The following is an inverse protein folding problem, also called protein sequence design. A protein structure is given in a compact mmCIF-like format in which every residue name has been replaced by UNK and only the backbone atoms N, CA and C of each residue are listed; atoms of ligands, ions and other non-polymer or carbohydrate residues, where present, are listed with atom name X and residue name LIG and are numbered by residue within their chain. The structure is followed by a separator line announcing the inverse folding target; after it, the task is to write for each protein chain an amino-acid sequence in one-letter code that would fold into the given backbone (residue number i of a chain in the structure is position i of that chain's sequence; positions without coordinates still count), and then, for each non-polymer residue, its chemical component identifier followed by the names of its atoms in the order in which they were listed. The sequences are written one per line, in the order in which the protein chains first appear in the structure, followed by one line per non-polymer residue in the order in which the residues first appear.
data_IF_779104485344
#
_entry.id   IF_779104485344
#
_cell.length_a   1.000
_cell.length_b   1.000
_cell.length_c   1.000
_cell.angle_alpha   90.00
_cell.angle_beta   90.00
_cell.angle_gamma   90.00
#
_symmetry.space_group_name_H-M   'P 1'
#
loop_
_entity.id
_entity.type
_entity.pdbx_description
1 polymer ?
#
# COMPACT_ATOMS: atom_id res chain seq x y z
N UNK A 1 43.94 -3.17 2.42
CA UNK A 1 43.07 -2.00 1.38
C UNK A 1 41.69 -1.70 1.88
N UNK A 2 41.72 -0.59 1.99
CA UNK A 2 40.03 0.15 2.65
C UNK A 2 38.57 -0.53 1.93
N UNK A 3 37.98 -0.92 2.75
CA UNK A 3 36.57 -1.65 1.99
C UNK A 3 36.06 -1.20 1.11
N UNK A 4 36.06 0.35 1.32
CA UNK A 4 35.58 1.17 -0.41
C UNK A 4 36.17 0.31 -1.58
N UNK A 5 37.50 -0.20 -1.45
CA UNK A 5 38.08 -0.51 -3.26
C UNK A 5 37.60 -2.40 -3.15
N UNK A 6 37.43 -2.89 -1.86
CA UNK A 6 36.80 -4.13 -2.27
C UNK A 6 35.27 -4.38 -2.44
N UNK A 7 34.59 -3.31 -2.14
CA UNK A 7 33.12 -3.12 -2.42
C UNK A 7 33.03 -2.26 -3.74
N UNK A 8 33.65 -1.81 -3.92
CA UNK A 8 33.94 -1.28 -6.11
C UNK A 8 34.82 -2.34 -6.49
N UNK A 9 35.31 -3.61 -5.95
CA UNK A 9 35.88 -4.24 -7.08
C UNK A 9 34.63 -5.45 -7.24
N UNK A 10 33.81 -5.96 -6.20
CA UNK A 10 32.73 -6.40 -5.95
C UNK A 10 32.11 -5.59 -7.05
N UNK A 11 31.21 -5.09 -6.70
CA UNK A 11 30.94 -4.07 -8.17
C UNK A 11 31.24 -3.53 -9.60
N UNK A 12 32.69 -4.02 -9.86
CA UNK A 12 33.31 -4.14 -11.22
C UNK A 12 33.00 -5.41 -11.66
N UNK A 13 33.37 -6.19 -10.89
CA UNK A 13 33.71 -7.84 -11.18
C UNK A 13 32.19 -8.73 -11.44
N UNK A 14 31.01 -7.57 -11.42
CA UNK A 14 29.51 -7.84 -11.87
C UNK A 14 28.84 -8.40 -10.59
N UNK A 15 29.79 -9.52 -9.52
CA UNK A 15 28.98 -9.99 -8.62
C UNK A 15 28.30 -9.68 -7.75
N UNK A 16 27.94 -8.35 -7.76
CA UNK A 16 27.17 -7.59 -6.99
C UNK A 16 26.27 -7.16 -7.68
N UNK A 17 25.94 -7.11 -9.22
CA UNK A 17 24.66 -6.70 -9.81
C UNK A 17 23.96 -7.71 -10.07
N UNK A 18 23.95 -9.12 -9.89
CA UNK A 18 23.24 -9.99 -9.64
C UNK A 18 22.08 -10.17 -8.33
N UNK A 19 23.28 -10.01 -7.33
CA UNK A 19 22.57 -9.92 -5.83
C UNK A 19 22.43 -8.72 -5.20
N UNK A 20 22.40 -7.45 -5.30
CA UNK A 20 22.20 -5.85 -5.11
C UNK A 20 21.75 -4.93 -5.87
N UNK A 21 20.88 -4.46 -5.43
CA UNK A 21 20.37 -2.76 -5.77
C UNK A 21 20.84 -2.05 -5.15
N UNK A 22 22.37 -1.20 -5.91
CA UNK A 22 22.50 0.05 -4.99
C UNK A 22 22.16 1.64 -5.94
N UNK A 23 21.73 2.41 -5.04
CA UNK A 23 21.47 3.55 -5.24
C UNK A 23 22.31 4.54 -5.04
N UNK A 24 23.12 5.64 -5.58
CA UNK A 24 23.93 6.60 -5.35
C UNK A 24 23.60 8.00 -5.46
N UNK A 25 23.33 8.40 -4.29
CA UNK A 25 22.42 9.78 -4.04
C UNK A 25 24.42 10.72 -3.78
N UNK A 26 24.46 12.29 -3.81
CA UNK A 26 25.65 12.84 -3.44
C UNK A 26 25.56 12.78 -1.81
N UNK A 27 24.72 12.33 -1.04
CA UNK A 27 24.96 11.97 0.09
C UNK A 27 24.70 10.85 0.89
N UNK A 28 24.15 9.78 0.39
CA UNK A 28 23.73 8.26 0.77
C UNK A 28 24.27 7.38 -0.47
N UNK A 29 24.96 6.82 -0.09
CA UNK A 29 24.61 4.91 -0.97
C UNK A 29 23.79 4.17 -0.05
N UNK A 30 22.87 3.78 -1.16
CA UNK A 30 22.12 2.37 -0.22
C UNK A 30 22.27 1.67 -0.80
N UNK A 31 22.78 0.36 -0.35
CA UNK A 31 22.91 -1.07 -0.84
C UNK A 31 21.78 -2.26 -0.52
N UNK A 32 21.28 -2.65 -1.03
CA UNK A 32 19.91 -3.65 -1.09
C UNK A 32 20.50 -5.11 -0.99
N UNK A 33 20.28 -5.55 -0.14
CA UNK A 33 20.63 -6.99 -0.35
C UNK A 33 19.46 -8.03 -0.19
N UNK A 34 19.42 -9.17 -1.11
CA UNK A 34 18.09 -10.14 -0.62
C UNK A 34 18.63 -11.17 0.61
N UNK A 35 17.77 -10.69 1.90
CA UNK A 35 17.77 -11.73 3.16
C UNK A 35 18.69 -12.79 2.86
N UNK A 36 17.54 -13.76 1.85
CA UNK A 36 18.09 -15.22 1.47
C UNK A 36 20.14 -15.48 1.27
N UNK A 37 20.35 -14.43 0.44
CA UNK A 37 21.89 -14.53 0.64
C UNK A 37 22.95 -14.14 1.61
N UNK A 38 22.20 -13.90 2.90
CA UNK A 38 23.10 -13.26 3.93
C UNK A 38 23.25 -14.35 4.66
N UNK A 39 24.32 -15.11 4.84
CA UNK A 39 24.92 -16.14 5.48
C UNK A 39 25.19 -15.86 6.93
N UNK A 40 24.58 -16.69 7.38
CA UNK A 40 24.84 -16.44 9.06
C UNK A 40 25.47 -16.46 9.46
N UNK A 41 25.70 -15.05 10.64
CA UNK A 41 27.24 -14.55 10.76
C UNK A 41 27.68 -13.19 10.12
N UNK A 42 26.89 -13.06 9.12
CA UNK A 42 27.19 -12.08 8.25
C UNK A 42 26.79 -10.34 8.33
N UNK A 43 25.56 -10.52 9.26
CA UNK A 43 24.86 -9.99 10.03
C UNK A 43 25.99 -8.80 10.51
N UNK A 44 26.07 -9.81 11.69
CA UNK A 44 27.11 -8.89 12.72
C UNK A 44 28.34 -8.55 12.20
N UNK A 45 28.97 -9.30 11.72
CA UNK A 45 30.32 -9.20 11.17
C UNK A 45 30.21 -7.81 9.99
N UNK A 46 29.39 -7.25 9.50
CA UNK A 46 28.49 -6.46 8.26
C UNK A 46 28.74 -5.37 9.85
N UNK A 47 27.94 -5.71 10.45
CA UNK A 47 27.63 -4.46 11.59
C UNK A 47 28.92 -4.27 12.49
N UNK A 48 29.82 -4.46 12.59
CA UNK A 48 30.89 -4.69 13.12
C UNK A 48 32.19 -3.96 12.24
N UNK A 49 31.74 -4.06 10.63
CA UNK A 49 32.73 -3.37 10.20
C UNK A 49 31.45 -2.20 9.32
N UNK A 50 30.87 -1.99 9.80
CA UNK A 50 29.55 -0.30 9.39
C UNK A 50 29.94 0.42 10.41
N UNK A 51 29.85 -0.28 12.05
CA UNK A 51 30.17 0.99 12.61
C UNK A 51 30.93 2.02 12.85
N UNK A 52 32.11 2.24 11.98
CA UNK A 52 32.99 3.03 11.26
C UNK A 52 32.67 3.85 10.40
N UNK A 53 31.03 3.66 9.90
CA UNK A 53 30.77 4.24 8.42
C UNK A 53 28.90 4.22 8.80
N UNK A 54 28.41 5.55 8.16
CA UNK A 54 26.80 6.01 8.71
C UNK A 54 26.26 4.89 7.11
N UNK A 55 26.26 3.53 7.16
CA UNK A 55 25.81 2.85 6.36
C UNK A 55 24.83 2.45 7.13
N UNK A 56 23.06 2.45 6.64
CA UNK A 56 22.07 1.20 7.30
C UNK A 56 21.69 0.48 5.97
N UNK A 57 21.76 -0.57 7.03
CA UNK A 57 21.18 -2.04 6.24
C UNK A 57 20.07 -2.58 6.33
N UNK A 58 19.27 -2.09 5.39
CA UNK A 58 17.68 -2.33 5.25
C UNK A 58 17.88 -3.58 4.97
N UNK A 59 17.34 -4.65 5.34
CA UNK A 59 16.96 -6.47 4.94
C UNK A 59 15.58 -6.21 4.00
N UNK A 60 16.04 -6.84 2.94
CA UNK A 60 14.30 -6.22 2.16
C UNK A 60 14.04 -8.01 2.10
N UNK A 61 12.92 -7.99 2.50
CA UNK A 61 12.05 -9.29 2.07
C UNK A 61 11.46 -9.44 0.96
N UNK A 62 11.91 -10.67 0.35
CA UNK A 62 11.21 -10.98 -1.18
C UNK A 62 9.82 -11.63 -0.38
N UNK A 63 9.14 -11.28 -1.58
CA UNK A 63 7.77 -11.36 -1.77
C UNK A 63 7.47 -12.73 -1.02
N UNK A 64 6.00 -12.45 -0.14
CA UNK A 64 5.78 -13.70 -0.05
C UNK A 64 4.84 -14.95 -0.56
N UNK A 65 4.85 -16.08 -0.12
CA UNK A 65 3.36 -17.32 -1.04
C UNK A 65 2.54 -16.38 -0.63
N UNK A 66 2.11 -15.52 0.72
CA UNK A 66 0.36 -15.68 0.92
C UNK A 66 0.54 -14.20 0.29
N UNK A 67 1.44 -13.51 -0.24
CA UNK A 67 1.52 -12.27 -1.18
C UNK A 67 1.24 -12.65 -2.69
N UNK A 68 2.23 -13.33 -3.31
CA UNK A 68 2.11 -13.89 -4.63
C UNK A 68 1.00 -14.62 -4.70
N UNK A 69 0.11 -15.98 -3.55
CA UNK A 69 -1.41 -16.54 -3.90
C UNK A 69 -2.16 -15.45 -3.90
N UNK A 70 -2.10 -13.80 -3.22
CA UNK A 70 -3.35 -13.22 -3.21
C UNK A 70 -3.26 -12.57 -4.34
N UNK A 71 -2.24 -12.12 -4.85
CA UNK A 71 -1.63 -10.81 -6.61
C UNK A 71 -2.59 -12.05 -7.84
N UNK A 72 -2.14 -13.59 -7.35
CA UNK A 72 -3.05 -14.51 -8.33
C UNK A 72 -4.12 -14.45 -8.57
N UNK A 73 -5.59 -14.50 -7.14
CA UNK A 73 -6.65 -14.39 -6.80
C UNK A 73 -7.34 -13.60 -7.72
N UNK A 74 -6.54 -12.17 -6.76
CA UNK A 74 -6.87 -11.26 -7.82
C UNK A 74 -6.96 -11.17 -8.91
N UNK A 75 -6.02 -11.50 -9.32
CA UNK A 75 -5.85 -11.05 -10.75
C UNK A 75 -6.98 -11.99 -11.85
N UNK A 76 -6.90 -12.85 -11.48
CA UNK A 76 -7.82 -14.21 -11.78
C UNK A 76 -9.11 -13.78 -12.03
N UNK A 77 -10.12 -13.18 -10.73
CA UNK A 77 -11.11 -12.65 -10.68
C UNK A 77 -11.06 -11.62 -11.57
N UNK A 78 -10.27 -10.54 -11.39
CA UNK A 78 -10.18 -9.56 -12.50
C UNK A 78 -10.21 -9.82 -14.10
N UNK A 79 -9.99 -10.48 -14.49
CA UNK A 79 -9.41 -10.82 -15.81
C UNK A 79 -11.04 -12.01 -16.50
N UNK A 80 -11.50 -12.53 -15.32
CA UNK A 80 -12.57 -13.20 -15.23
C UNK A 80 -13.90 -12.14 -16.01
N UNK A 81 -14.01 -11.02 -14.75
CA UNK A 81 -14.91 -9.66 -15.31
C UNK A 81 -14.84 -9.02 -16.27
N UNK A 82 -13.76 -9.27 -16.68
CA UNK A 82 -13.55 -8.21 -18.25
C UNK A 82 -13.16 -9.18 -19.43
N UNK A 83 -12.94 -10.59 -19.29
CA UNK A 83 -13.02 -11.48 -20.30
C UNK A 83 -11.43 -11.55 -20.80
N UNK A 84 -10.58 -11.81 -19.91
CA UNK A 84 -9.37 -12.23 -19.95
C UNK A 84 -8.95 -13.07 -19.53
N UNK A 85 -7.81 -13.79 -19.78
CA UNK A 85 -7.17 -15.16 -19.23
C UNK A 85 -6.35 -14.68 -18.22
N UNK A 86 -5.69 -15.52 -17.22
CA UNK A 86 -4.56 -14.92 -16.03
C UNK A 86 -3.50 -14.59 -16.47
N UNK A 87 -3.04 -15.25 -17.62
CA UNK A 87 -2.22 -14.64 -18.54
C UNK A 87 -2.04 -13.12 -19.04
N UNK A 88 -3.10 -12.79 -19.57
CA UNK A 88 -2.93 -11.75 -20.37
C UNK A 88 -3.22 -10.29 -18.89
N UNK A 89 -4.83 -10.85 -18.21
CA UNK A 89 -4.32 -9.59 -17.41
C UNK A 89 -3.23 -9.38 -16.38
N UNK A 90 -2.33 -10.48 -15.91
CA UNK A 90 -0.90 -10.58 -15.09
C UNK A 90 -0.09 -9.68 -16.37
N UNK A 91 0.48 -10.05 -17.41
CA UNK A 91 0.87 -8.79 -18.21
C UNK A 91 0.69 -7.48 -18.45
N UNK A 92 -0.58 -7.13 -18.47
CA UNK A 92 -1.38 -6.32 -18.78
C UNK A 92 -1.25 -5.36 -17.42
N UNK A 93 -1.46 -5.85 -16.20
CA UNK A 93 -1.42 -4.74 -14.96
C UNK A 93 0.13 -5.15 -14.39
N UNK A 94 1.00 -5.81 -14.70
CA UNK A 94 2.68 -5.78 -14.31
C UNK A 94 3.12 -4.43 -15.38
N UNK A 95 2.64 -4.21 -17.29
CA UNK A 95 2.79 -3.15 -17.81
C UNK A 95 2.54 -2.25 -16.99
N UNK A 96 1.30 -1.63 -17.01
CA UNK A 96 0.16 -1.23 -16.25
C UNK A 96 1.06 -0.04 -14.93
N UNK A 97 1.43 -1.29 -14.12
CA UNK A 97 2.26 -0.76 -13.07
C UNK A 97 3.40 -0.40 -13.03
N UNK A 98 3.92 -1.15 -14.30
CA UNK A 98 5.61 -0.42 -14.16
C UNK A 98 5.51 0.91 -14.68
N UNK A 99 4.65 1.06 -16.03
CA UNK A 99 4.10 2.94 -16.17
C UNK A 99 4.17 3.89 -15.27
N UNK A 100 2.85 3.04 -14.68
CA UNK A 100 2.51 4.01 -13.54
C UNK A 100 3.30 4.53 -11.94
N UNK A 101 4.29 3.49 -12.37
CA UNK A 101 5.49 3.64 -10.58
C UNK A 101 7.04 3.78 -11.58
N UNK A 102 7.16 4.21 -12.88
CA UNK A 102 8.45 4.76 -13.53
C UNK A 102 9.37 2.57 -13.11
N UNK A 103 8.76 2.11 -13.11
CA UNK A 103 9.53 0.57 -12.54
C UNK A 103 9.51 -0.19 -13.74
N UNK A 104 10.08 -0.17 -14.82
CA UNK A 104 10.09 -0.81 -16.24
C UNK A 104 10.55 -2.60 -15.84
N UNK A 105 11.58 -2.46 -14.89
CA UNK A 105 11.67 -3.78 -14.76
C UNK A 105 10.80 -4.62 -13.65
N UNK A 106 9.67 -4.39 -13.35
CA UNK A 106 8.94 -5.39 -12.31
C UNK A 106 8.54 -6.59 -12.99
N UNK A 107 8.71 -7.31 -12.04
CA UNK A 107 8.44 -8.71 -11.85
C UNK A 107 8.00 -9.24 -10.49
N UNK A 108 7.21 -9.85 -10.62
CA UNK A 108 6.33 -10.52 -9.71
C UNK A 108 7.10 -11.96 -9.04
N UNK A 109 7.84 -12.25 -9.70
CA UNK A 109 9.15 -13.20 -8.92
C UNK A 109 10.09 -12.63 -7.97
N UNK A 110 10.52 -11.45 -9.05
CA UNK A 110 11.82 -10.63 -8.36
C UNK A 110 11.21 -9.65 -7.07
N UNK A 111 10.18 -8.97 -6.95
CA UNK A 111 10.36 -8.23 -6.23
C UNK A 111 10.07 -8.31 -4.85
N UNK A 112 10.51 -7.32 -3.89
CA UNK A 112 10.20 -7.23 -2.47
C UNK A 112 8.90 -7.17 -2.25
N UNK A 113 8.68 -7.39 -0.96
CA UNK A 113 7.27 -7.79 -0.05
C UNK A 113 6.76 -6.09 -0.17
N UNK A 114 7.25 -4.89 -0.32
CA UNK A 114 6.94 -3.60 -0.14
C UNK A 114 6.09 -3.21 -1.93
N UNK A 115 6.92 -3.82 -2.81
CA UNK A 115 6.75 -3.20 -4.36
C UNK A 115 5.08 -4.60 -4.37
N UNK A 116 5.36 -5.84 -3.32
CA UNK A 116 4.43 -6.77 -3.81
C UNK A 116 2.62 -6.29 -3.30
N UNK A 117 2.99 -5.22 -1.90
CA UNK A 117 2.05 -4.50 -1.71
C UNK A 117 1.49 -3.56 -2.26
N UNK A 118 2.34 -2.55 -2.86
CA UNK A 118 2.01 -1.54 -3.47
C UNK A 118 1.51 -2.60 -5.34
N UNK A 119 2.14 -3.62 -5.32
CA UNK A 119 0.84 -3.53 -6.71
C UNK A 119 -0.41 -4.54 -6.54
N UNK A 120 -0.32 -4.95 -4.86
CA UNK A 120 -1.57 -5.37 -4.63
C UNK A 120 -2.66 -4.58 -4.78
N UNK A 121 -2.41 -3.25 -4.03
CA UNK A 121 -2.86 -2.20 -3.51
C UNK A 121 -3.53 -1.23 -5.11
N UNK A 122 -2.42 -1.60 -6.42
CA UNK A 122 -2.88 -1.29 -7.41
C UNK A 122 -3.66 -1.99 -8.16
N UNK A 123 -3.77 -3.38 -8.29
CA UNK A 123 -4.76 -4.42 -8.64
C UNK A 123 -6.47 -3.65 -8.33
N UNK A 124 -6.25 -3.49 -6.61
CA UNK A 124 -7.44 -3.03 -5.73
C UNK A 124 -8.12 -1.56 -6.40
N UNK A 125 -7.10 -0.66 -6.65
CA UNK A 125 -7.46 0.45 -7.18
C UNK A 125 -8.08 0.46 -8.75
N UNK A 126 -7.48 0.05 -9.33
CA UNK A 126 -7.95 -0.68 -11.04
C UNK A 126 -9.05 -1.50 -11.07
N UNK A 127 -9.51 -2.41 -9.80
CA UNK A 127 -10.19 -2.95 -9.70
C UNK A 127 -11.96 -1.85 -9.27
N UNK A 128 -11.50 -0.91 -8.22
CA UNK A 128 -12.34 -0.21 -8.04
C UNK A 128 -12.55 0.98 -9.03
N UNK A 129 -11.94 1.00 -10.09
CA UNK A 129 -11.98 1.80 -11.25
C UNK A 129 -13.10 1.55 -12.32
N UNK A 130 -13.38 0.29 -12.54
CA UNK A 130 -13.85 -0.73 -12.93
C UNK A 130 -15.00 -1.34 -12.44
N UNK A 131 -15.42 -0.78 -11.38
CA UNK A 131 -16.59 -1.28 -10.47
C UNK A 131 -16.37 -2.92 -9.97
N UNK A 132 -15.14 -3.70 -10.26
CA UNK A 132 -14.97 -4.94 -9.98
C UNK A 132 -15.20 -5.29 -8.37
N UNK A 133 -15.99 -6.32 -8.25
CA UNK A 133 -16.00 -6.55 -6.64
C UNK A 133 -15.20 -7.80 -6.36
N UNK A 134 -14.29 -7.72 -5.69
CA UNK A 134 -13.04 -8.42 -5.29
C UNK A 134 -13.46 -9.73 -4.35
N UNK A 135 -13.37 -10.78 -4.78
CA UNK A 135 -13.74 -11.86 -3.31
C UNK A 135 -12.11 -12.51 -3.11
N UNK A 136 -11.70 -13.24 -1.49
CA UNK A 136 -11.33 -13.93 -1.40
C UNK A 136 -11.95 -15.10 -0.26
N UNK A 137 -11.38 -16.00 -0.36
CA UNK A 137 -12.33 -17.82 0.07
C UNK A 137 -10.99 -17.43 1.43
N UNK A 138 -11.83 -17.44 2.42
CA UNK A 138 -11.78 -17.61 3.63
C UNK A 138 -11.05 -19.03 4.23
N UNK A 139 -10.07 -18.60 4.66
CA UNK A 139 -8.87 -19.86 4.96
C UNK A 139 -9.15 -20.63 5.98
N UNK A 140 -10.18 -20.58 7.16
CA UNK A 140 -10.74 -21.23 8.10
C UNK A 140 -12.08 -21.79 7.57
N UNK A 141 -12.62 -20.54 7.42
CA UNK A 141 -14.69 -21.37 6.76
C UNK A 141 -14.86 -21.56 5.80
N UNK A 142 -13.94 -21.52 4.79
CA UNK A 142 -13.83 -22.10 3.20
C UNK A 142 -15.15 -21.01 2.84
N UNK A 143 -15.51 -20.09 3.16
CA UNK A 143 -16.68 -18.86 2.38
C UNK A 143 -16.03 -18.01 1.70
N UNK A 144 -15.81 -17.55 0.34
CA UNK A 144 -16.12 -16.28 -0.35
C UNK A 144 -16.15 -14.64 0.56
N UNK A 145 -15.50 -14.11 0.66
CA UNK A 145 -15.51 -13.52 1.44
C UNK A 145 -15.45 -12.16 0.89
N UNK A 146 -16.13 -10.74 0.55
CA UNK A 146 -15.71 -9.62 -0.09
C UNK A 146 -14.19 -9.32 0.56
N UNK A 147 -13.29 -8.42 -0.13
CA UNK A 147 -12.35 -7.75 0.28
C UNK A 147 -11.96 -7.30 1.61
N UNK A 148 -13.24 -6.65 1.54
CA UNK A 148 -13.78 -5.77 2.51
C UNK A 148 -13.65 -6.50 4.43
N UNK A 149 -14.13 -7.66 4.19
CA UNK A 149 -13.83 -8.80 5.30
C UNK A 149 -12.76 -9.52 5.88
N UNK A 150 -12.01 -8.80 5.16
CA UNK A 150 -10.04 -9.26 5.12
C UNK A 150 -9.35 -7.89 5.87
N UNK A 151 -8.76 -8.20 7.31
CA UNK A 151 -8.54 -7.23 8.36
C UNK A 151 -7.13 -6.31 6.87
N UNK A 152 -6.06 -7.19 6.90
CA UNK A 152 -5.05 -7.20 6.08
C UNK A 152 -4.97 -6.62 4.42
N UNK A 153 -6.44 -6.36 3.98
CA UNK A 153 -6.71 -5.89 2.74
C UNK A 153 -8.05 -4.99 2.98
N UNK A 154 -8.69 -4.87 3.84
CA UNK A 154 -9.29 -4.24 4.33
C UNK A 154 -8.78 -2.40 4.19
N UNK A 155 -7.35 -2.46 5.02
CA UNK A 155 -7.01 -0.79 5.42
C UNK A 155 -6.56 -0.34 3.86
N UNK A 156 -6.13 -1.49 2.66
CA UNK A 156 -5.93 -1.11 1.43
C UNK A 156 -6.77 -0.53 0.66
N UNK A 157 -8.54 -1.26 0.69
CA UNK A 157 -9.35 -1.23 -0.15
C UNK A 157 -9.99 0.24 0.60
N UNK A 158 -9.93 0.35 2.02
CA UNK A 158 -10.00 2.15 2.43
C UNK A 158 -9.12 3.10 2.06
N UNK A 159 -8.09 2.85 1.40
CA UNK A 159 -6.91 3.79 1.19
C UNK A 159 -7.59 4.03 -0.06
N UNK A 160 -7.51 3.18 -0.80
CA UNK A 160 -7.90 3.12 -2.46
C UNK A 160 -9.34 4.21 -2.66
N UNK A 161 -10.33 3.31 -1.74
CA UNK A 161 -11.81 4.27 -1.97
C UNK A 161 -12.09 5.96 -1.97
N UNK A 162 -9.88 6.14 -0.47
CA UNK A 162 -10.17 7.53 0.06
C UNK A 162 -9.49 8.12 -1.48
N UNK A 163 -8.80 7.95 -1.92
CA UNK A 163 -7.82 8.08 -3.29
C UNK A 163 -9.01 8.47 -4.21
N UNK A 164 -9.24 7.66 -4.73
CA UNK A 164 -10.45 7.16 -5.66
C UNK A 164 -11.36 8.87 -5.63
N UNK A 165 -12.18 9.01 -3.98
CA UNK A 165 -13.21 9.38 -3.77
C UNK A 165 -14.78 8.41 -4.17
N UNK A 166 -14.68 7.15 -3.99
CA UNK A 166 -15.33 5.95 -3.89
C UNK A 166 -15.93 6.26 -2.36
N UNK A 167 -17.03 5.47 -2.13
CA UNK A 167 -17.87 5.31 -0.86
C UNK A 167 -17.39 3.80 -0.55
N UNK A 168 -16.91 3.57 0.48
CA UNK A 168 -16.30 2.37 0.66
C UNK A 168 -17.16 1.14 1.21
N UNK A 169 -18.60 1.96 1.16
CA UNK A 169 -19.65 0.80 2.02
C UNK A 169 -19.99 0.75 0.29
N UNK A 170 -20.59 1.29 -0.54
CA UNK A 170 -21.48 0.54 -1.46
C UNK A 170 -20.72 1.21 -2.83
N UNK A 171 -19.28 1.60 -2.92
CA UNK A 171 -18.90 1.88 -4.04
C UNK A 171 -19.32 2.54 -5.44
N UNK A 172 -20.17 3.55 -4.94
CA UNK A 172 -20.50 5.22 -5.18
C UNK A 172 -19.42 5.80 -5.73
N UNK A 173 -19.19 6.32 -6.66
CA UNK A 173 -18.23 7.31 -7.12
C UNK A 173 -18.48 9.20 -6.64
N UNK A 174 -17.54 9.85 -6.40
CA UNK A 174 -18.09 11.14 -6.46
C UNK A 174 -18.68 11.69 -8.11
N UNK A 175 -19.61 12.96 -7.76
CA UNK A 175 -20.33 13.18 -9.00
C UNK A 175 -20.65 14.59 -8.84
N UNK A 176 -21.37 15.11 -9.20
CA UNK A 176 -22.36 16.13 -9.35
C UNK A 176 -23.85 15.77 -8.34
N UNK A 177 -23.89 14.34 -8.54
CA UNK A 177 -25.31 14.11 -7.26
C UNK A 177 -25.08 13.50 -6.53
N UNK A 178 -23.61 12.33 -6.50
CA UNK A 178 -23.21 11.77 -5.47
C UNK A 178 -21.90 12.48 -4.69
N UNK A 179 -21.67 12.96 -3.56
CA UNK A 179 -21.08 13.87 -2.61
C UNK A 179 -20.83 12.55 -1.61
N UNK A 180 -19.26 12.35 -1.64
CA UNK A 180 -18.05 11.58 -1.22
C UNK A 180 -17.42 12.38 -0.45
N UNK A 181 -17.70 11.79 0.94
CA UNK A 181 -16.82 12.88 1.89
C UNK A 181 -15.79 12.26 2.85
N UNK A 182 -15.03 12.87 3.32
CA UNK A 182 -13.88 12.08 4.05
C UNK A 182 -14.59 12.08 5.44
N UNK A 183 -14.41 11.22 5.60
CA UNK A 183 -15.14 11.02 7.25
C UNK A 183 -14.40 10.09 8.03
N UNK A 184 -14.15 11.25 9.50
CA UNK A 184 -13.58 11.12 10.39
C UNK A 184 -14.04 10.00 11.57
N UNK A 185 -13.19 8.90 11.42
CA UNK A 185 -13.82 7.25 12.59
C UNK A 185 -14.06 7.65 13.96
N UNK A 186 -13.59 8.51 14.30
CA UNK A 186 -13.13 9.66 15.85
C UNK A 186 -13.89 10.08 15.60
N UNK A 187 -14.73 11.00 16.75
CA UNK A 187 -15.62 12.18 17.27
C UNK A 187 -14.10 13.25 16.46
N UNK A 188 -14.31 14.36 15.46
CA UNK A 188 -14.11 15.26 15.76
C UNK A 188 -13.80 16.30 16.73
N UNK A 189 -14.63 16.24 17.65
CA UNK A 189 -14.43 16.99 19.30
C UNK A 189 -13.30 16.32 19.66
N UNK A 190 -12.89 14.72 19.49
CA UNK A 190 -11.64 14.08 20.51
C UNK A 190 -10.38 15.06 19.90
N UNK A 191 -10.63 15.44 18.57
CA UNK A 191 -9.19 16.17 18.54
C UNK A 191 -9.13 17.73 18.29
N UNK A 192 -10.05 17.97 19.04
CA UNK A 192 -10.47 20.12 19.19
C UNK A 192 -10.94 20.71 18.10
N UNK A 193 -11.90 20.14 17.20
CA UNK A 193 -12.16 20.58 16.01
C UNK A 193 -11.74 20.46 14.69
N UNK A 194 -12.57 20.49 13.65
CA UNK A 194 -11.84 20.79 12.16
C UNK A 194 -10.69 21.20 11.86
N UNK A 195 -10.58 21.91 12.56
CA UNK A 195 -9.50 23.36 12.64
C UNK A 195 -8.42 22.69 13.08
N UNK A 196 -8.12 21.92 13.87
CA UNK A 196 -6.93 21.11 14.47
C UNK A 196 -6.62 19.42 13.86
N UNK A 197 -7.46 19.60 12.80
CA UNK A 197 -7.26 17.87 12.28
C UNK A 197 -5.94 18.27 11.56
N UNK A 198 -4.84 17.59 11.70
CA UNK A 198 -3.84 17.40 10.74
C UNK A 198 -3.89 16.34 10.07
N UNK A 199 -4.60 15.11 10.06
CA UNK A 199 -4.78 14.03 9.42
C UNK A 199 -4.30 12.66 9.82
N UNK A 200 -3.35 13.09 11.36
CA UNK A 200 -2.56 11.72 11.43
C UNK A 200 -2.89 11.82 13.38
N UNK A 201 -3.93 12.26 13.66
CA UNK A 201 -4.50 12.09 14.92
C UNK A 201 -5.83 11.51 14.97
N UNK A 202 -6.41 10.59 13.99
CA UNK A 202 -7.68 9.87 13.75
C UNK A 202 -7.69 9.29 12.87
N UNK A 203 -8.43 8.13 12.54
CA UNK A 203 -8.66 7.34 11.23
C UNK A 203 -9.60 8.15 10.27
N UNK A 204 -9.50 6.98 9.05
CA UNK A 204 -10.29 7.99 8.01
C UNK A 204 -10.93 7.43 7.02
N UNK A 205 -12.02 7.29 6.49
CA UNK A 205 -12.68 6.66 5.92
C UNK A 205 -13.50 7.79 4.63
N UNK A 206 -14.12 7.06 3.32
CA UNK A 206 -14.51 7.61 2.51
C UNK A 206 -16.26 7.28 2.67
N UNK A 207 -16.55 7.95 2.83
CA UNK A 207 -18.76 8.14 3.16
C UNK A 207 -19.33 8.42 2.13
N UNK A 208 -20.29 8.03 1.23
CA UNK A 208 -21.34 8.65 1.11
C UNK A 208 -22.43 9.35 1.62
N UNK A 209 -23.09 10.94 1.41
CA UNK A 209 -24.27 10.87 2.41
C UNK A 209 -25.11 10.18 3.24
N UNK A 210 -25.33 9.18 2.66
CA UNK A 210 -26.12 7.88 3.11
C UNK A 210 -25.77 7.17 4.21
N UNK A 211 -24.44 6.71 3.58
CA UNK A 211 -23.69 5.95 4.77
C UNK A 211 -23.05 6.90 6.01
N UNK A 212 -22.69 8.10 5.89
CA UNK A 212 -22.25 9.01 6.56
C UNK A 212 -23.12 9.04 7.82
N UNK A 213 -24.63 9.52 7.07
CA UNK A 213 -25.79 10.11 7.65
C UNK A 213 -26.59 8.33 9.19
N UNK A 214 -25.80 7.19 8.36
CA UNK A 214 -26.09 5.97 9.34
C UNK A 214 -24.60 5.84 9.79
N UNK A 215 -23.69 5.98 9.90
CA UNK A 215 -22.54 5.88 10.71
C UNK A 215 -23.04 6.95 11.84
N UNK A 216 -23.43 8.14 11.68
CA UNK A 216 -23.52 8.78 12.87
C UNK A 216 -25.24 8.46 13.56
N UNK A 217 -26.05 7.60 13.01
CA UNK A 217 -27.28 6.84 13.63
C UNK A 217 -27.15 6.03 14.42
N UNK A 218 -26.09 5.08 13.64
CA UNK A 218 -25.94 3.56 14.48
C UNK A 218 -24.54 3.56 15.38
N UNK A 219 -23.88 4.74 15.15
CA UNK A 219 -22.84 4.71 15.67
C UNK A 219 -21.70 3.63 15.49
N UNK A 220 -19.82 3.98 15.98
CA UNK A 220 -18.75 3.04 15.52
C UNK A 220 -18.94 1.86 15.62
N UNK A 221 -19.34 1.41 16.56
CA UNK A 221 -18.99 -0.25 16.60
C UNK A 221 -20.44 -0.95 15.88
N UNK A 222 -21.46 -0.54 16.37
CA UNK A 222 -22.71 -1.27 15.36
C UNK A 222 -21.77 -1.01 13.64
N UNK A 223 -21.79 0.32 12.96
CA UNK A 223 -21.44 0.09 11.96
C UNK A 223 -20.53 -0.42 11.06
N UNK A 224 -19.40 -0.80 11.90
CA UNK A 224 -17.60 -1.91 12.22
C UNK A 224 -18.36 -3.41 11.87
N UNK A 225 -19.33 -3.43 12.68
CA UNK A 225 -20.03 -4.91 13.29
C UNK A 225 -20.79 -5.03 11.52
N UNK A 226 -21.11 -4.42 11.29
CA UNK A 226 -22.29 -4.26 10.27
C UNK A 226 -21.63 -4.72 9.00
N UNK A 227 -20.45 -3.44 8.71
CA UNK A 227 -20.00 -3.35 7.19
C UNK A 227 -18.77 -4.25 7.27
N UNK A 228 -18.19 -4.68 8.53
CA UNK A 228 -16.59 -5.55 8.89
C UNK A 228 -15.38 -4.61 8.21
N UNK A 229 -15.57 -3.03 8.45
CA UNK A 229 -14.35 -2.32 8.06
C UNK A 229 -14.65 -1.28 9.35
N UNK A 230 -13.59 -0.50 9.03
CA UNK A 230 -13.08 0.76 9.77
C UNK A 230 -12.25 1.56 9.21
N UNK A 231 -12.35 2.70 10.19
CA UNK A 231 -11.32 3.42 9.21
C UNK A 231 -10.07 3.69 9.42
N UNK A 232 -9.09 3.83 8.65
CA UNK A 232 -7.78 3.53 8.39
C UNK A 232 -7.03 5.31 9.13
N UNK A 233 -5.70 4.46 9.92
CA UNK A 233 -4.81 5.70 10.19
C UNK A 233 -4.22 6.11 8.29
N UNK A 234 -3.51 7.42 8.59
CA UNK A 234 -2.57 8.26 7.93
C UNK A 234 -1.69 8.72 8.15
N UNK A 235 -0.22 8.00 6.95
CA UNK A 235 0.71 8.42 6.83
C UNK A 235 1.12 9.86 6.54
N UNK A 236 2.38 10.56 6.61
CA UNK A 236 2.13 12.10 6.10
C UNK A 236 2.23 12.11 4.87
N UNK A 237 2.61 10.91 3.51
CA UNK A 237 2.82 10.72 2.73
C UNK A 237 1.14 11.19 2.00
N UNK A 238 0.06 10.27 2.62
CA UNK A 238 -1.78 9.66 2.46
C UNK A 238 -1.83 11.12 2.79
N UNK A 239 -1.54 12.00 3.90
CA UNK A 239 -2.28 12.92 4.20
C UNK A 239 -2.03 14.43 3.66
N UNK A 240 -0.81 14.17 2.30
CA UNK A 240 -0.41 15.15 1.61
C UNK A 240 -0.87 14.74 -0.19
N UNK A 241 -1.36 13.49 -0.05
CA UNK A 241 -2.01 13.21 -1.68
C UNK A 241 -3.58 13.54 -1.10
N UNK A 242 -4.08 13.20 0.20
CA UNK A 242 -5.58 13.39 0.23
C UNK A 242 -5.80 14.61 0.50
N UNK A 243 -5.09 15.68 0.74
CA UNK A 243 -5.33 17.19 1.19
C UNK A 243 -5.04 17.61 -0.47
N UNK A 244 -4.35 17.14 -1.52
CA UNK A 244 -5.02 17.65 -2.84
C UNK A 244 -6.29 17.23 -3.28
N UNK A 245 -7.00 16.59 -3.37
CA UNK A 245 -8.43 15.49 -3.04
C UNK A 245 -9.45 16.03 -2.33
N UNK A 246 -9.09 16.81 -1.16
CA UNK A 246 -10.19 16.85 0.05
C UNK A 246 -9.71 18.30 0.08
N UNK A 247 -10.06 19.00 -0.81
CA UNK A 247 -9.27 20.64 -0.36
C UNK A 247 -9.47 21.53 0.62
N UNK A 248 -10.67 21.07 1.84
CA UNK A 248 -11.29 21.73 2.88
C UNK A 248 -10.53 21.14 4.15
N UNK A 249 -10.03 19.57 4.16
CA UNK A 249 -9.50 18.71 5.53
C UNK A 249 -8.21 19.01 5.56
N UNK A 250 -7.62 19.05 6.72
CA UNK A 250 -6.39 18.32 7.25
C UNK A 250 -5.89 20.14 7.20
N UNK A 251 -6.56 21.32 7.76
CA UNK A 251 -6.34 22.30 7.99
C UNK A 251 -4.75 22.43 9.09
N UNK A 252 -4.97 21.84 10.14
CA UNK A 252 -3.54 21.79 10.26
C UNK A 252 -2.37 21.33 10.29
N UNK A 253 -2.35 20.33 9.23
CA UNK A 253 -1.07 19.71 8.42
C UNK A 253 -0.54 20.68 8.31
N UNK A 254 0.77 20.86 8.36
CA UNK A 254 2.09 21.74 7.94
C UNK A 254 2.78 20.93 7.31
N UNK A 255 3.32 20.79 6.57
CA UNK A 255 4.56 20.47 5.57
C UNK A 255 6.17 20.68 6.37
N UNK A 256 6.12 20.16 6.88
CA UNK A 256 7.97 20.25 6.86
C UNK A 256 8.43 20.44 6.01
N UNK A 257 9.38 21.81 5.98
CA UNK A 257 10.07 22.10 4.48
C UNK A 257 11.90 21.36 4.95
#
# INVERSE_FOLDING_TARGET
MPIYSRILNLLREGRLREMANAEISDQEIIITLPVEKVYPGTKEKLEEYLNHFPIKVIPVKKLSQAQNGLIHVLLKQFGDEIGYTLIEIKELMKEQFAISTDRLDFSTAKCDMETANEFISFIIEQALELGINLYILGKYDKRYKHILEIDNITQRYVIACLRKRVCCICGKEHNEYNTIELHHWNSVASIGGYENCDGLKTPFMSLCAKHHQEFHATGKETFKNKYYIEGVWLNVELVKELKKIYKNHFKAFKEEI
#
